data_IF_860165922322
#
_entry.id   IF_860165922322
#
_cell.length_a   1.000
_cell.length_b   1.000
_cell.length_c   1.000
_cell.angle_alpha   90.00
_cell.angle_beta   90.00
_cell.angle_gamma   90.00
#
_symmetry.space_group_name_H-M   'P 1'
#
loop_
_entity.id
_entity.type
_entity.pdbx_description
1 polymer ?
#
# COMPACT_ATOMS: atom_id res chain seq x y z
N UNK A 1 -8.40 11.60 -7.52
CA UNK A 1 -8.01 12.68 -6.90
C UNK A 1 -6.47 13.04 -6.21
N UNK A 2 -6.07 13.79 -5.93
CA UNK A 2 -4.65 14.23 -5.42
C UNK A 2 -5.07 14.41 -3.69
N UNK A 3 -3.45 14.51 -2.87
CA UNK A 3 -3.43 14.49 -1.55
C UNK A 3 -2.21 15.46 -1.47
N UNK A 4 -2.29 16.51 -0.66
CA UNK A 4 -1.17 17.47 -0.15
C UNK A 4 -0.27 16.62 0.72
N UNK A 5 0.94 17.08 0.71
CA UNK A 5 1.71 15.72 2.04
C UNK A 5 1.57 15.94 3.22
N UNK A 6 0.51 17.06 3.57
CA UNK A 6 0.16 17.29 5.03
C UNK A 6 -0.42 16.62 5.59
N UNK A 7 -1.66 16.41 4.50
CA UNK A 7 -3.22 15.38 4.58
C UNK A 7 -2.36 14.22 4.92
N UNK A 8 -1.51 13.76 3.37
CA UNK A 8 -1.16 12.23 3.67
C UNK A 8 0.12 11.88 4.97
N UNK A 9 0.49 12.90 5.32
CA UNK A 9 1.21 12.58 7.01
C UNK A 9 -0.04 12.48 7.78
N UNK A 10 -0.63 12.99 8.03
CA UNK A 10 -2.02 13.28 8.96
C UNK A 10 -2.48 11.72 9.01
N UNK A 11 -2.72 11.48 7.19
CA UNK A 11 -3.81 10.20 7.85
C UNK A 11 -3.06 8.89 7.54
N UNK A 12 -1.82 8.91 7.26
CA UNK A 12 -0.71 7.68 7.57
C UNK A 12 -0.09 7.54 8.91
N UNK A 13 0.02 8.53 9.45
CA UNK A 13 0.17 8.60 10.71
C UNK A 13 1.93 9.33 11.06
N UNK A 14 2.24 9.05 9.19
CA UNK A 14 4.20 9.29 9.41
C UNK A 14 4.11 10.86 8.97
N UNK A 15 5.40 11.70 9.35
CA UNK A 15 5.71 12.51 9.61
C UNK A 15 5.92 13.63 8.20
N UNK A 16 5.69 14.81 7.52
CA UNK A 16 6.03 15.20 6.02
C UNK A 16 7.24 15.05 5.85
N UNK A 17 8.35 15.01 7.19
CA UNK A 17 9.72 14.74 6.89
C UNK A 17 9.99 13.54 6.31
N UNK A 18 9.23 12.84 6.76
CA UNK A 18 9.67 10.99 6.54
C UNK A 18 9.21 10.97 5.27
N UNK A 19 7.98 11.64 4.59
CA UNK A 19 7.63 12.06 3.39
C UNK A 19 8.39 12.00 2.12
N UNK A 20 9.24 13.31 2.57
CA UNK A 20 9.97 14.01 1.64
C UNK A 20 11.49 13.52 1.65
N UNK A 21 11.84 12.54 2.71
CA UNK A 21 12.69 11.71 3.11
C UNK A 21 12.49 10.56 1.87
N UNK A 22 11.38 10.02 1.55
CA UNK A 22 10.98 8.63 1.13
C UNK A 22 11.32 9.57 -0.62
N UNK A 23 10.38 10.61 -0.94
CA UNK A 23 10.87 11.17 -2.45
C UNK A 23 12.08 11.54 -2.35
N UNK A 24 12.94 12.02 -1.69
CA UNK A 24 14.46 12.40 -1.94
C UNK A 24 15.12 10.73 -2.09
N UNK A 25 14.91 9.86 -1.50
CA UNK A 25 15.64 8.38 -2.06
C UNK A 25 14.94 7.98 -3.07
N UNK A 26 14.24 8.39 -3.72
CA UNK A 26 13.19 7.66 -4.60
C UNK A 26 12.62 6.79 -4.56
N UNK A 27 11.44 6.70 -3.03
CA UNK A 27 11.24 5.32 -2.27
C UNK A 27 10.04 5.58 -2.93
N UNK A 28 9.06 6.67 -2.63
CA UNK A 28 7.76 7.22 -2.69
C UNK A 28 8.01 8.82 -3.35
N UNK A 29 8.00 9.14 -4.69
CA UNK A 29 8.20 9.73 -5.56
C UNK A 29 6.18 10.26 -5.53
N UNK A 30 6.27 11.91 -5.20
CA UNK A 30 5.47 12.53 -5.48
C UNK A 30 4.02 12.47 -6.87
N UNK A 31 3.36 12.17 -7.36
CA UNK A 31 2.18 12.36 -8.58
C UNK A 31 2.96 13.31 -9.37
N UNK A 32 2.48 14.78 -8.08
CA UNK A 32 3.28 16.03 -8.82
C UNK A 32 3.66 16.78 -7.83
N UNK A 33 4.79 17.62 -8.06
CA UNK A 33 4.95 18.71 -7.18
C UNK A 33 3.98 20.42 -7.90
N UNK A 34 3.70 20.90 -7.03
CA UNK A 34 2.50 21.80 -7.77
C UNK A 34 3.59 23.38 -7.88
N UNK A 35 3.39 24.74 -8.50
CA UNK A 35 3.39 25.44 -8.57
C UNK A 35 4.12 26.52 -7.27
N UNK A 36 3.70 26.08 -6.01
CA UNK A 36 3.94 26.38 -4.87
C UNK A 36 5.03 25.28 -4.41
N UNK A 37 5.24 24.63 -4.69
CA UNK A 37 6.46 23.85 -4.58
C UNK A 37 5.83 22.96 -3.56
N UNK A 38 4.78 22.55 -2.99
CA UNK A 38 4.16 21.64 -2.35
C UNK A 38 3.58 20.37 -3.02
N UNK A 39 3.99 19.29 -2.67
CA UNK A 39 4.25 17.64 -3.27
C UNK A 39 2.72 17.28 -3.21
N UNK A 40 2.30 16.62 -3.92
CA UNK A 40 0.89 16.00 -4.14
C UNK A 40 0.95 14.87 -4.15
N UNK A 41 0.40 13.48 -3.81
CA UNK A 41 0.34 12.16 -4.03
C UNK A 41 -1.21 11.68 -4.29
N UNK A 42 -1.21 10.83 -5.51
CA UNK A 42 -2.67 10.17 -6.00
C UNK A 42 -2.25 8.58 -5.63
N UNK A 43 -3.51 7.88 -5.81
CA UNK A 43 -3.68 6.73 -5.52
C UNK A 43 -2.80 5.64 -5.51
N UNK A 44 -1.98 5.55 -6.53
CA UNK A 44 -0.81 5.19 -6.81
C UNK A 44 0.10 4.86 -5.46
N UNK A 45 0.27 5.97 -4.82
CA UNK A 45 1.50 6.29 -3.89
C UNK A 45 0.69 7.12 -3.03
N UNK A 46 -0.59 6.23 -2.60
CA UNK A 46 -0.57 5.83 -0.84
C UNK A 46 -0.97 4.42 -1.06
N UNK A 47 -1.24 3.76 -2.27
CA UNK A 47 -1.33 2.04 -1.53
C UNK A 47 0.73 2.12 -1.80
N UNK A 48 1.39 2.13 -2.37
CA UNK A 48 2.63 2.05 -2.40
C UNK A 48 3.09 2.56 -0.94
N UNK A 49 2.71 3.73 -0.38
CA UNK A 49 2.88 4.47 1.06
C UNK A 49 3.08 2.73 1.91
N UNK A 50 1.06 2.45 1.97
CA UNK A 50 1.21 1.27 2.67
C UNK A 50 1.76 0.45 2.90
N UNK A 51 2.58 -0.56 1.54
CA UNK A 51 3.42 -1.10 1.87
C UNK A 51 4.67 -0.89 2.28
N UNK A 52 5.02 0.02 2.20
CA UNK A 52 6.57 1.20 2.97
C UNK A 52 5.93 0.75 4.34
N UNK A 53 5.27 1.43 4.98
CA UNK A 53 4.49 1.55 6.37
C UNK A 53 4.56 -0.32 6.77
N UNK A 54 3.72 -1.14 6.25
CA UNK A 54 3.86 -2.66 6.66
C UNK A 54 5.17 -3.10 6.47
N UNK A 55 6.04 -2.73 5.59
CA UNK A 55 7.53 -3.51 5.59
C UNK A 55 8.55 -2.73 6.30
N UNK A 56 8.07 -1.38 6.50
CA UNK A 56 8.78 -1.07 7.39
C UNK A 56 8.67 -1.29 9.26
N UNK A 57 7.19 -1.73 9.13
CA UNK A 57 6.92 -2.25 10.40
C UNK A 57 7.53 -3.82 11.05
N UNK A 58 7.51 -4.45 9.85
CA UNK A 58 8.54 -5.67 9.64
C UNK A 58 9.88 -5.55 9.97
N UNK A 59 10.49 -4.70 10.12
CA UNK A 59 12.05 -4.62 10.41
C UNK A 59 12.71 -3.89 9.22
N UNK A 60 12.12 -4.03 7.80
CA UNK A 60 12.67 -4.29 6.54
C UNK A 60 13.75 -2.43 6.31
N UNK A 61 14.65 -2.45 5.85
CA UNK A 61 15.23 -1.63 5.52
C UNK A 61 14.72 -0.26 4.35
N UNK A 62 14.64 0.98 4.21
CA UNK A 62 14.88 1.33 3.27
C UNK A 62 14.64 1.29 2.32
N UNK A 63 16.27 0.57 1.78
CA UNK A 63 16.81 0.10 0.21
C UNK A 63 16.44 -1.05 0.15
N UNK A 64 16.09 -2.23 1.37
CA UNK A 64 15.33 -3.49 0.71
C UNK A 64 13.87 -3.03 0.07
N UNK A 65 12.63 -2.24 0.67
CA UNK A 65 11.72 -2.12 0.22
C UNK A 65 11.94 -1.30 -1.36
N UNK A 66 13.23 -0.37 -1.25
CA UNK A 66 13.24 0.21 -2.64
C UNK A 66 13.30 -0.66 -3.86
N UNK A 67 14.14 -2.02 -3.61
CA UNK A 67 14.18 -2.99 -4.36
C UNK A 67 12.69 -3.72 -4.98
N UNK A 68 12.19 -4.07 -3.37
CA UNK A 68 10.69 -4.96 -3.97
C UNK A 68 9.75 -4.31 -4.82
N UNK A 69 9.77 -2.43 -4.35
CA UNK A 69 8.82 -1.83 -5.48
C UNK A 69 9.09 -1.60 -6.30
N UNK A 70 10.48 -1.43 -6.33
CA UNK A 70 11.10 -2.14 -8.38
C UNK A 70 10.35 -2.85 -9.49
N UNK A 71 10.59 -4.16 -8.38
CA UNK A 71 10.29 -4.96 -9.41
C UNK A 71 8.95 -5.29 -9.59
N UNK A 72 7.75 -4.15 -8.91
CA UNK A 72 6.51 -4.55 -8.55
C UNK A 72 5.70 -3.10 -9.49
N UNK A 73 6.34 -2.56 -10.37
CA UNK A 73 5.94 -1.40 -11.13
C UNK A 73 5.16 -1.51 -12.62
N UNK A 74 5.09 -3.07 -12.73
CA UNK A 74 4.50 -3.46 -13.89
C UNK A 74 2.88 -4.06 -13.53
N UNK A 75 2.53 -3.84 -12.64
CA UNK A 75 1.39 -4.70 -12.11
C UNK A 75 0.57 -3.70 -11.08
N UNK A 76 -0.11 -2.65 -12.03
CA UNK A 76 -1.09 -2.05 -11.64
C UNK A 76 -2.48 -2.48 -10.88
N UNK A 77 -2.88 -2.57 -9.72
CA UNK A 77 -4.21 -2.99 -9.40
C UNK A 77 -5.69 -1.93 -9.58
N UNK A 78 -5.18 -1.08 -10.45
CA UNK A 78 -6.30 -0.49 -11.33
C UNK A 78 -6.98 -0.88 -12.03
N UNK A 79 -6.88 -2.00 -12.64
CA UNK A 79 -7.75 -2.95 -13.84
C UNK A 79 -8.81 -4.03 -12.62
N UNK A 80 -8.12 -4.27 -11.21
CA UNK A 80 -8.76 -5.42 -10.57
C UNK A 80 -10.14 -5.46 -9.56
N UNK A 81 -9.43 -3.55 -9.26
CA UNK A 81 -11.13 -3.20 -8.10
C UNK A 81 -12.27 -2.54 -8.95
N UNK A 82 -12.16 -3.02 -10.51
CA UNK A 82 -13.65 -3.14 -11.54
C UNK A 82 -15.22 -4.14 -10.50
N UNK A 83 -15.01 -3.84 -9.14
CA UNK A 83 -15.95 -4.94 -9.22
C UNK A 83 -16.02 -6.43 -8.77
N UNK A 84 -14.76 -7.38 -9.35
CA UNK A 84 -14.30 -8.48 -8.86
C UNK A 84 -14.39 -8.45 -7.65
N UNK A 85 -14.66 -9.65 -6.93
CA UNK A 85 -15.28 -10.61 -5.84
C UNK A 85 -13.65 -10.50 -4.64
N UNK A 86 -13.04 -10.63 -4.04
CA UNK A 86 -12.22 -10.52 -3.27
C UNK A 86 -11.47 -11.90 -3.37
N UNK A 87 -12.05 -13.01 -3.35
CA UNK A 87 -11.62 -14.54 -4.37
C UNK A 87 -11.22 -14.79 -5.47
N UNK A 88 -12.07 -13.36 -6.30
CA UNK A 88 -11.48 -13.77 -7.87
C UNK A 88 -9.80 -14.29 -8.18
N UNK A 89 -9.85 -15.27 -8.81
CA UNK A 89 -8.53 -15.72 -9.63
C UNK A 89 -7.60 -14.47 -9.95
N UNK A 90 -8.07 -13.69 -10.53
CA UNK A 90 -7.01 -12.35 -11.05
C UNK A 90 -6.58 -11.59 -9.72
N UNK A 91 -7.63 -11.29 -8.87
CA UNK A 91 -7.33 -10.30 -7.51
C UNK A 91 -6.38 -11.55 -6.39
N UNK A 92 -6.91 -12.60 -6.38
CA UNK A 92 -5.86 -13.27 -5.87
C UNK A 92 -4.24 -13.78 -6.65
N UNK A 93 -4.16 -13.85 -7.81
CA UNK A 93 -3.33 -13.82 -8.42
C UNK A 93 -2.17 -12.16 -7.90
N UNK A 94 -3.00 -11.36 -8.45
CA UNK A 94 -2.66 -9.94 -7.97
C UNK A 94 -1.57 -10.32 -6.23
N UNK A 95 -2.71 -10.31 -5.25
CA UNK A 95 -2.04 -10.69 -3.94
C UNK A 95 -1.18 -11.78 -3.49
N UNK A 96 -1.08 -12.39 -4.70
CA UNK A 96 -0.23 -13.82 -4.92
C UNK A 96 1.74 -12.91 -5.40
N UNK A 97 1.28 -12.06 -6.17
CA UNK A 97 2.64 -11.53 -6.65
C UNK A 97 3.19 -10.36 -5.34
N UNK A 98 2.03 -9.69 -4.99
CA UNK A 98 2.41 -8.79 -3.35
C UNK A 98 2.88 -9.81 -2.27
N UNK A 99 2.36 -10.32 -2.14
CA UNK A 99 2.98 -11.47 -0.76
C UNK A 99 4.04 -12.09 -1.47
N UNK A 100 4.49 -12.63 -2.36
CA UNK A 100 5.77 -13.24 -2.85
C UNK A 100 6.54 -12.08 -2.73
N UNK A 101 6.59 -10.47 -3.20
CA UNK A 101 7.49 -9.59 -3.78
C UNK A 101 8.25 -9.17 -2.05
N UNK A 102 6.82 -9.22 -1.43
CA UNK A 102 7.04 -8.69 0.56
C UNK A 102 8.02 -9.93 0.66
N UNK A 103 7.69 -11.22 0.90
CA UNK A 103 8.36 -12.48 1.48
C UNK A 103 9.39 -12.56 0.88
N UNK A 104 9.82 -11.90 -0.37
CA UNK A 104 11.45 -12.15 -1.04
C UNK A 104 12.76 -11.91 -0.08
N UNK A 105 12.18 -10.55 1.07
CA UNK A 105 13.35 -10.33 1.70
C UNK A 105 13.34 -10.30 3.42
N UNK A 106 11.98 -10.69 3.31
CA UNK A 106 11.89 -10.73 5.04
C UNK A 106 10.45 -12.16 4.91
N UNK A 107 10.01 -13.47 5.54
CA UNK A 107 9.54 -14.71 5.87
C UNK A 107 8.64 -13.68 6.55
N UNK A 108 7.25 -13.18 5.95
CA UNK A 108 6.12 -12.60 6.88
C UNK A 108 4.97 -14.20 6.68
N UNK A 109 4.77 -14.16 7.73
CA UNK A 109 3.41 -14.82 8.65
C UNK A 109 2.08 -14.63 7.87
N UNK A 110 1.33 -15.56 8.08
CA UNK A 110 -0.30 -15.29 7.73
C UNK A 110 -0.49 -14.67 7.98
N UNK A 111 -0.57 -14.52 9.66
CA UNK A 111 -1.08 -13.50 10.58
C UNK A 111 -0.34 -12.26 10.53
N UNK A 112 0.95 -12.21 10.19
CA UNK A 112 1.39 -10.58 9.96
C UNK A 112 0.93 -10.39 8.59
N UNK A 113 0.81 -11.22 7.80
CA UNK A 113 0.21 -10.79 6.82
C UNK A 113 -1.85 -10.38 6.80
N UNK A 114 -2.59 -11.09 7.79
CA UNK A 114 -3.36 -10.50 7.95
C UNK A 114 -4.05 -9.21 8.57
N UNK A 115 -2.42 -9.41 9.89
CA UNK A 115 -3.02 -7.93 10.53
C UNK A 115 -2.34 -6.44 9.78
N UNK A 116 -1.48 -6.80 8.30
CA UNK A 116 -1.45 -5.62 7.44
C UNK A 116 -2.64 -5.72 6.91
N UNK A 117 -3.78 -6.37 6.26
CA UNK A 117 -4.80 -5.78 5.92
C UNK A 117 -5.89 -5.30 6.87
N UNK A 118 -6.06 -5.81 8.15
CA UNK A 118 -6.63 -5.20 9.43
C UNK A 118 -6.40 -3.84 9.02
N UNK A 119 -4.76 -3.36 8.98
CA UNK A 119 -4.68 -1.97 9.07
C UNK A 119 -4.94 -0.72 8.36
N UNK A 120 -5.74 -1.53 7.01
CA UNK A 120 -6.58 -0.57 6.20
C UNK A 120 -7.43 -0.19 6.58
N UNK A 121 -8.37 -0.98 7.59
CA UNK A 121 -10.00 -0.76 7.93
C UNK A 121 -9.36 -0.07 9.58
N UNK A 122 -8.66 -0.05 9.96
CA UNK A 122 -8.64 0.38 11.49
C UNK A 122 -8.25 1.70 11.81
N UNK A 123 -7.38 2.19 11.25
CA UNK A 123 -6.80 3.71 10.99
C UNK A 123 -8.55 4.62 10.08
N UNK A 124 -9.15 5.64 10.55
CA UNK A 124 -10.17 6.30 10.25
C UNK A 124 -9.70 7.04 9.08
N UNK A 125 -9.14 7.31 9.04
CA UNK A 125 -8.43 8.70 8.13
C UNK A 125 -7.89 7.99 6.79
N UNK A 126 -6.88 7.00 7.68
CA UNK A 126 -6.36 6.40 6.15
C UNK A 126 -7.52 5.59 5.47
N UNK A 127 -8.41 4.59 6.16
CA UNK A 127 -9.60 4.33 5.43
C UNK A 127 -10.47 5.10 4.97
N UNK A 128 -10.66 6.47 5.53
CA UNK A 128 -11.18 7.67 4.33
C UNK A 128 -10.71 7.92 3.08
N UNK A 129 -9.70 8.03 2.92
CA UNK A 129 -8.62 8.07 1.48
C UNK A 129 -8.68 6.61 0.54
N UNK A 130 -8.95 5.71 1.35
CA UNK A 130 -9.04 4.65 0.44
C UNK A 130 -10.71 4.25 -0.18
N UNK A 131 -11.65 4.53 1.01
CA UNK A 131 -13.11 4.45 0.35
C UNK A 131 -13.36 6.20 -0.33
N UNK A 132 -12.37 7.19 -0.13
CA UNK A 132 -12.52 8.43 -1.75
C UNK A 132 -11.94 7.81 -2.96
N UNK A 133 -10.97 7.22 -2.78
CA UNK A 133 -10.80 6.29 -4.06
C UNK A 133 -11.85 5.56 -4.80
N UNK A 134 -12.59 4.24 -3.85
CA UNK A 134 -13.55 3.47 -4.80
C UNK A 134 -14.15 3.18 -2.99
N UNK A 135 -15.91 3.13 -3.23
CA UNK A 135 -16.36 2.77 -1.74
C UNK A 135 -16.14 1.43 -1.75
N UNK A 136 -15.59 1.23 -0.66
CA UNK A 136 -15.41 -0.55 -0.48
C UNK A 136 -13.95 -0.95 -0.33
N UNK A 137 -13.15 0.10 -0.72
CA UNK A 137 -11.61 -0.19 -1.56
C UNK A 137 -11.08 -0.92 0.18
N UNK A 138 -11.56 -0.41 1.20
CA UNK A 138 -10.39 -0.73 2.61
C UNK A 138 -10.72 -2.24 2.84
N UNK A 139 -12.31 -2.08 2.81
CA UNK A 139 -12.54 -3.41 3.24
C UNK A 139 -12.57 -4.74 1.82
N UNK A 140 -12.13 -4.39 1.02
CA UNK A 140 -11.98 -5.71 -0.49
C UNK A 140 -10.52 -5.60 -0.22
N UNK A 141 -9.41 -5.02 0.24
CA UNK A 141 -7.87 -4.60 0.29
C UNK A 141 -7.84 -5.89 1.39
N UNK A 142 -8.74 -5.62 2.71
CA UNK A 142 -8.53 -6.55 3.83
C UNK A 142 -8.75 -7.97 3.71
N UNK A 143 -10.21 -7.97 2.58
CA UNK A 143 -10.90 -9.33 3.03
C UNK A 143 -10.13 -10.36 1.25
N UNK A 144 -9.19 -9.48 0.33
CA UNK A 144 -8.64 -10.00 -0.34
C UNK A 144 -7.44 -10.92 -0.06
N UNK A 145 -6.84 -9.77 0.88
CA UNK A 145 -5.55 -10.77 1.82
C UNK A 145 -6.23 -11.52 3.11
N UNK A 146 -7.32 -11.78 3.75
CA UNK A 146 -7.47 -12.75 4.56
C UNK A 146 -7.94 -13.71 3.59
N UNK A 147 -8.74 -13.91 2.33
CA UNK A 147 -9.04 -15.07 1.77
C UNK A 147 -7.55 -15.40 1.27
N UNK A 148 -6.36 -14.95 0.85
CA UNK A 148 -5.19 -15.41 0.39
C UNK A 148 -4.36 -15.89 1.51
N UNK A 149 -4.31 -15.31 2.74
CA UNK A 149 -4.24 -16.05 3.86
C UNK A 149 -4.32 -17.60 4.59
N UNK A 150 -5.74 -17.47 4.08
CA UNK A 150 -6.52 -18.72 4.44
C UNK A 150 -6.34 -19.84 3.41
N UNK A 151 -6.18 -19.33 2.43
CA UNK A 151 -5.98 -20.64 1.41
C UNK A 151 -5.28 -21.09 0.96
N UNK A 152 -3.74 -19.63 1.13
CA UNK A 152 -2.19 -20.52 0.83
C UNK A 152 -1.70 -20.20 1.80
N UNK A 153 -1.64 -19.59 2.57
CA UNK A 153 -0.60 -19.87 3.35
C UNK A 153 -0.90 -20.44 4.76
N UNK A 154 -2.25 -21.25 5.44
CA UNK A 154 -2.87 -21.60 6.33
C UNK A 154 -2.46 -23.37 6.16
#
# INVERSE_FOLDING_TARGET
MDWPISEVARMSGVTARTLRHYDEIGLLPPARIGSNGHRYYEEHQLLLLQQILVLRKLGVGLPEIGRVLADQVDTGIDDAAGGAPADAQPVQAEIDAQYRALTSLHAVSADEYRAIGRSCVENEDWRAAYEAITPGLAEFQRDAIEVYAVSRLG
#
